data_IF_649854724433
#
_entry.id   IF_649854724433
#
_cell.length_a   1.000
_cell.length_b   1.000
_cell.length_c   1.000
_cell.angle_alpha   90.00
_cell.angle_beta   90.00
_cell.angle_gamma   90.00
#
_symmetry.space_group_name_H-M   'P 1'
#
loop_
_entity.id
_entity.type
_entity.pdbx_description
1 polymer ?
#
# COMPACT_ATOMS: atom_id res chain seq x y z
N UNK A 1 -23.45 6.46 -17.95
CA UNK A 1 -23.34 7.64 -17.65
C UNK A 1 -21.86 7.81 -17.98
N UNK A 2 -20.79 7.63 -17.29
CA UNK A 2 -19.40 7.52 -17.54
C UNK A 2 -18.74 6.84 -18.96
N UNK A 3 -18.92 6.00 -19.76
CA UNK A 3 -18.40 6.01 -20.92
C UNK A 3 -17.50 5.35 -20.63
N UNK A 4 -17.66 4.06 -19.76
CA UNK A 4 -16.06 3.28 -19.88
C UNK A 4 -16.32 2.24 -19.59
N UNK A 5 -15.71 1.16 -20.00
CA UNK A 5 -15.16 -0.10 -19.71
C UNK A 5 -15.22 -0.87 -18.58
N UNK A 6 -15.67 -2.27 -18.20
CA UNK A 6 -16.00 -2.70 -17.11
C UNK A 6 -15.50 -3.56 -16.86
N UNK A 7 -13.88 -3.78 -16.22
CA UNK A 7 -12.90 -4.86 -17.09
C UNK A 7 -12.31 -5.58 -15.59
N UNK A 8 -13.16 -5.23 -14.53
CA UNK A 8 -12.45 -6.71 -13.30
C UNK A 8 -12.42 -7.91 -13.77
N UNK A 9 -12.75 -8.45 -14.39
CA UNK A 9 -12.93 -9.68 -15.32
C UNK A 9 -11.31 -9.89 -15.73
N UNK A 10 -10.66 -8.61 -16.53
CA UNK A 10 -8.98 -9.14 -16.87
C UNK A 10 -8.39 -8.93 -16.00
N UNK A 11 -8.63 -8.55 -14.74
CA UNK A 11 -7.78 -8.30 -13.49
C UNK A 11 -7.25 -9.98 -13.37
N UNK A 12 -7.89 -11.17 -13.91
CA UNK A 12 -8.21 -12.36 -13.31
C UNK A 12 -7.80 -13.61 -14.61
N UNK A 13 -7.84 -12.30 -15.67
CA UNK A 13 -7.26 -13.73 -17.02
C UNK A 13 -6.12 -14.33 -16.57
N UNK A 14 -5.54 -15.22 -17.19
CA UNK A 14 -4.46 -16.20 -17.44
C UNK A 14 -3.47 -15.40 -18.32
N UNK A 15 -1.78 -15.20 -18.40
CA UNK A 15 -1.27 -14.37 -18.66
C UNK A 15 -0.78 -15.15 -20.20
N UNK A 16 -1.55 -16.07 -20.69
CA UNK A 16 -1.55 -17.05 -22.11
C UNK A 16 -2.97 -16.14 -23.03
N UNK A 17 -4.08 -15.54 -22.44
CA UNK A 17 -5.17 -15.24 -23.15
C UNK A 17 -5.08 -13.32 -23.64
N UNK A 18 -5.72 -13.17 -23.87
CA UNK A 18 -5.66 -12.08 -24.68
C UNK A 18 -7.01 -10.47 -24.43
N UNK A 19 -6.99 -9.42 -24.55
CA UNK A 19 -7.85 -8.81 -24.39
C UNK A 19 -7.41 -7.09 -25.04
N UNK A 20 -7.93 -6.82 -25.88
CA UNK A 20 -7.78 -5.63 -26.68
C UNK A 20 -9.35 -4.42 -26.63
N UNK A 21 -8.52 -3.30 -25.67
CA UNK A 21 -9.61 -2.49 -25.32
C UNK A 21 -9.01 -1.19 -26.00
N UNK A 22 -9.35 -0.30 -26.63
CA UNK A 22 -9.05 1.09 -27.43
C UNK A 22 -7.41 1.26 -27.93
N UNK A 23 -7.07 -0.16 -28.39
CA UNK A 23 -6.16 -0.85 -29.19
C UNK A 23 -4.93 -1.58 -27.92
N UNK A 24 -5.53 -1.15 -26.80
CA UNK A 24 -4.08 -1.86 -25.70
C UNK A 24 -4.67 -3.22 -25.51
N UNK A 25 -3.43 -4.05 -25.09
CA UNK A 25 -3.86 -5.36 -24.63
C UNK A 25 -3.55 -5.02 -23.44
N UNK A 26 -4.94 -5.01 -22.72
CA UNK A 26 -5.14 -5.10 -21.14
C UNK A 26 -4.75 -6.03 -20.28
N UNK A 27 -4.35 -7.32 -21.01
CA UNK A 27 -4.10 -8.50 -20.38
C UNK A 27 -2.06 -8.16 -19.52
N UNK A 28 -1.80 -7.88 -21.31
CA UNK A 28 -0.25 -7.67 -20.99
C UNK A 28 0.21 -6.87 -19.85
N UNK A 29 -0.54 -5.75 -19.57
CA UNK A 29 -0.36 -4.48 -18.22
C UNK A 29 -0.84 -5.19 -16.89
N UNK A 30 -1.86 -6.03 -17.12
CA UNK A 30 -2.51 -6.48 -16.00
C UNK A 30 -1.31 -7.35 -14.95
N UNK A 31 -0.80 -8.36 -16.05
CA UNK A 31 0.15 -8.90 -15.96
C UNK A 31 1.72 -8.51 -15.56
N UNK A 32 2.10 -6.95 -15.82
CA UNK A 32 3.24 -6.59 -15.80
C UNK A 32 2.86 -5.72 -14.84
N UNK A 33 1.88 -5.18 -13.97
CA UNK A 33 1.90 -4.83 -12.34
C UNK A 33 1.42 -5.94 -11.78
N UNK A 34 1.03 -7.20 -11.71
CA UNK A 34 1.12 -8.22 -11.13
C UNK A 34 2.20 -8.98 -11.10
N UNK A 35 3.55 -9.21 -11.73
CA UNK A 35 4.93 -9.29 -11.58
C UNK A 35 5.58 -8.24 -10.80
N UNK A 36 5.01 -6.77 -11.06
CA UNK A 36 5.73 -5.78 -9.63
C UNK A 36 5.15 -6.09 -8.48
N UNK A 37 4.08 -6.43 -8.17
CA UNK A 37 3.58 -6.60 -6.84
C UNK A 37 3.87 -7.51 -6.39
N UNK A 38 4.25 -8.61 -7.20
CA UNK A 38 4.95 -9.68 -6.73
C UNK A 38 6.07 -9.85 -6.35
N UNK A 39 6.80 -9.20 -7.24
CA UNK A 39 8.59 -9.05 -6.70
C UNK A 39 8.16 -8.10 -5.59
N UNK A 40 8.05 -7.09 -5.60
CA UNK A 40 7.87 -6.44 -4.11
C UNK A 40 7.27 -7.37 -3.04
N UNK A 41 6.43 -7.81 -2.95
CA UNK A 41 6.15 -8.63 -1.82
C UNK A 41 6.50 -9.81 -1.62
N UNK A 42 7.77 -10.40 -2.35
CA UNK A 42 8.67 -11.57 -2.11
C UNK A 42 9.97 -10.95 -1.18
N UNK A 43 10.39 -9.20 -1.72
CA UNK A 43 11.20 -8.87 -1.12
C UNK A 43 10.66 -8.70 0.29
N UNK A 44 9.34 -7.65 0.55
CA UNK A 44 9.22 -7.55 1.96
C UNK A 44 8.99 -8.94 2.87
N UNK A 45 8.27 -9.66 2.23
CA UNK A 45 8.38 -11.49 2.83
C UNK A 45 9.67 -12.11 3.04
N UNK A 46 10.50 -11.72 2.52
CA UNK A 46 11.72 -12.57 2.49
C UNK A 46 12.81 -11.81 3.47
N UNK A 47 12.11 -10.26 4.54
CA UNK A 47 12.98 -9.75 4.74
C UNK A 47 14.38 -8.62 4.19
N UNK A 48 14.27 -9.22 2.62
CA UNK A 48 14.80 -7.94 2.20
C UNK A 48 14.81 -6.74 2.05
N UNK A 49 13.15 -6.47 2.02
CA UNK A 49 13.13 -5.01 1.93
C UNK A 49 12.78 -4.90 3.65
N UNK A 50 13.89 -3.57 3.91
CA UNK A 50 14.04 -3.33 5.29
C UNK A 50 13.63 -2.16 5.63
N UNK A 51 13.14 -1.65 6.85
CA UNK A 51 13.15 -0.24 7.21
C UNK A 51 14.23 0.24 7.47
N UNK A 52 14.40 1.80 7.64
CA UNK A 52 15.01 2.43 7.79
C UNK A 52 16.34 2.76 8.07
N UNK A 53 16.15 1.53 9.46
CA UNK A 53 17.43 0.85 9.64
C UNK A 53 17.86 -0.53 9.86
N UNK A 54 17.58 -0.95 8.61
CA UNK A 54 18.03 -2.12 7.72
C UNK A 54 17.65 -3.17 8.59
N UNK A 55 16.15 -3.15 9.87
CA UNK A 55 14.98 -4.18 10.24
C UNK A 55 14.15 -4.99 9.20
N UNK A 56 14.45 -5.76 8.78
CA UNK A 56 12.91 -6.46 8.16
C UNK A 56 11.43 -5.90 8.88
N UNK A 57 10.61 -6.00 7.71
CA UNK A 57 9.39 -5.21 8.18
C UNK A 57 8.38 -6.87 8.81
N UNK A 58 7.60 -6.00 9.38
CA UNK A 58 6.57 -6.89 10.29
C UNK A 58 5.31 -6.74 10.48
N UNK A 59 4.97 -5.17 10.35
CA UNK A 59 3.40 -4.94 10.16
C UNK A 59 3.56 -4.25 8.81
N UNK A 60 2.23 -4.77 8.24
CA UNK A 60 2.05 -3.83 6.76
C UNK A 60 0.47 -3.11 7.55
N UNK A 61 0.14 -2.07 7.25
CA UNK A 61 -0.83 -0.97 7.05
C UNK A 61 -1.54 -0.64 6.03
N UNK A 62 -2.27 -0.95 5.70
CA UNK A 62 -3.12 -0.13 4.47
C UNK A 62 -3.53 0.82 5.12
N UNK A 63 -4.02 2.00 3.92
CA UNK A 63 -4.67 3.14 4.62
C UNK A 63 -5.69 3.40 2.99
N UNK A 64 -6.99 3.41 3.63
CA UNK A 64 -7.58 3.71 2.45
C UNK A 64 -9.05 3.56 3.00
N UNK A 65 -10.14 3.76 1.77
CA UNK A 65 -11.54 3.59 2.24
C UNK A 65 -12.18 3.23 1.37
N UNK A 66 -13.47 2.74 1.48
CA UNK A 66 -14.72 1.84 0.39
C UNK A 66 -13.70 0.70 -0.06
N UNK A 67 -13.88 0.58 -1.58
CA UNK A 67 -13.34 -0.28 -2.11
C UNK A 67 -11.81 -0.40 -2.33
N UNK A 68 -11.36 0.41 -1.38
CA UNK A 68 -9.70 0.60 -1.60
C UNK A 68 -9.10 -0.45 0.25
N UNK A 69 -10.72 -0.30 0.77
CA UNK A 69 -10.55 -1.06 2.34
C UNK A 69 -10.91 -2.10 2.27
N UNK A 70 -12.18 -2.74 2.03
CA UNK A 70 -13.07 -3.81 2.29
C UNK A 70 -12.57 -5.06 1.62
N UNK A 71 -11.96 -4.69 0.47
CA UNK A 71 -11.23 -6.21 -0.32
C UNK A 71 -10.13 -6.60 0.47
N UNK A 72 -9.31 -5.81 0.58
CA UNK A 72 -7.94 -6.00 1.30
C UNK A 72 -8.47 -6.78 2.58
N UNK A 73 -9.38 -6.27 3.79
CA UNK A 73 -9.51 -6.73 5.15
C UNK A 73 -10.35 -7.94 4.93
N UNK A 74 -10.94 -8.27 4.40
CA UNK A 74 -12.13 -9.24 3.52
C UNK A 74 -11.51 -10.32 3.45
N UNK A 75 -10.41 -10.41 2.58
CA UNK A 75 -9.32 -11.23 1.86
C UNK A 75 -8.30 -12.07 3.08
N UNK A 76 -7.62 -10.29 3.98
CA UNK A 76 -7.00 -11.06 4.81
C UNK A 76 -7.99 -11.90 5.83
N UNK A 77 -9.09 -11.37 6.57
CA UNK A 77 -9.41 -12.24 7.42
C UNK A 77 -9.65 -13.59 6.91
N UNK A 78 -10.34 -13.57 5.57
CA UNK A 78 -10.59 -15.21 4.99
C UNK A 78 -9.54 -15.94 5.41
N UNK A 79 -8.60 -15.13 4.60
CA UNK A 79 -7.36 -16.29 4.15
C UNK A 79 -6.16 -15.71 5.48
N UNK A 80 -6.71 -15.78 6.48
CA UNK A 80 -5.85 -16.10 8.13
C UNK A 80 -5.21 -16.86 7.93
N UNK A 81 -4.85 -18.23 7.99
CA UNK A 81 -4.44 -19.65 8.42
C UNK A 81 -3.36 -19.63 7.25
N UNK A 82 -3.02 -18.44 6.22
CA UNK A 82 -1.98 -18.49 5.45
C UNK A 82 -0.86 -17.32 5.10
N UNK A 83 -1.36 -16.49 6.27
CA UNK A 83 -0.39 -15.53 6.60
C UNK A 83 0.68 -15.38 7.64
N UNK A 84 2.20 -15.08 6.86
CA UNK A 84 2.98 -15.33 7.26
C UNK A 84 3.78 -15.75 8.81
N UNK A 85 3.55 -16.00 9.47
CA UNK A 85 4.43 -16.02 10.79
C UNK A 85 5.07 -15.08 10.81
N UNK A 86 5.02 -14.06 11.87
CA UNK A 86 5.56 -12.64 12.53
C UNK A 86 5.21 -11.63 11.19
N UNK A 87 4.53 -11.74 10.48
CA UNK A 87 3.91 -10.72 9.26
C UNK A 87 2.42 -10.41 9.88
N UNK A 88 2.27 -9.15 10.02
CA UNK A 88 0.88 -9.13 10.61
C UNK A 88 0.25 -7.38 8.96
N UNK A 89 -1.23 -7.75 9.45
CA UNK A 89 -1.88 -6.81 8.43
C UNK A 89 -2.60 -6.02 9.53
N UNK A 90 -2.82 -4.55 8.91
CA UNK A 90 -3.77 -3.47 9.70
C UNK A 90 -4.30 -2.62 8.75
N UNK A 91 -5.41 -2.38 9.00
CA UNK A 91 -6.36 -1.41 8.13
C UNK A 91 -6.86 0.10 9.06
N UNK A 92 -6.72 0.82 8.27
CA UNK A 92 -7.19 2.39 8.92
C UNK A 92 -8.19 2.72 7.44
N UNK A 93 -9.15 3.12 7.82
CA UNK A 93 -10.07 3.93 6.97
C UNK A 93 -10.84 4.85 7.49
N UNK A 94 -11.53 4.83 8.47
CA UNK A 94 -12.21 6.04 8.91
C UNK A 94 -11.66 7.04 9.19
N UNK A 95 -11.85 8.58 9.16
CA UNK A 95 -11.27 9.74 8.65
C UNK A 95 -11.18 10.37 10.31
N UNK A 96 -12.22 9.68 11.48
CA UNK A 96 -12.10 9.79 12.67
C UNK A 96 -10.59 9.23 13.42
N UNK A 97 -9.91 10.53 13.69
CA UNK A 97 -8.57 10.23 14.56
C UNK A 97 -8.43 8.93 14.97
N UNK A 98 -9.13 8.58 15.65
CA UNK A 98 -9.28 7.47 16.70
C UNK A 98 -9.12 5.97 15.97
N UNK A 99 -9.02 5.96 14.76
CA UNK A 99 -9.05 5.12 14.07
C UNK A 99 -7.62 4.70 13.59
N UNK A 100 -6.82 5.81 12.99
CA UNK A 100 -5.67 5.98 13.27
C UNK A 100 -4.43 5.76 14.07
N UNK A 101 -5.32 6.52 15.44
CA UNK A 101 -4.44 6.28 16.72
C UNK A 101 -4.31 4.92 16.66
N UNK A 102 -5.26 4.22 17.17
CA UNK A 102 -5.28 3.15 18.13
C UNK A 102 -4.86 2.25 17.14
N UNK A 103 -4.75 2.22 15.69
CA UNK A 103 -3.71 1.25 14.49
C UNK A 103 -2.52 1.32 15.17
N UNK A 104 -1.95 2.28 15.23
CA UNK A 104 -0.48 3.03 15.32
C UNK A 104 -0.10 2.62 17.00
N UNK A 105 -0.68 2.81 17.47
CA UNK A 105 -0.36 2.70 19.10
C UNK A 105 0.52 2.21 19.72
N UNK A 106 1.13 0.56 18.88
CA UNK A 106 1.65 -0.51 19.49
C UNK A 106 2.55 -0.59 18.09
N UNK A 107 3.05 -0.17 17.26
CA UNK A 107 3.53 -0.01 16.19
C UNK A 107 5.06 0.55 16.43
N UNK A 108 5.84 -0.57 16.20
CA UNK A 108 7.60 -0.27 15.44
C UNK A 108 7.63 0.68 14.34
N UNK A 109 7.82 2.12 14.56
CA UNK A 109 8.48 2.86 12.89
C UNK A 109 8.96 1.93 12.39
N UNK A 110 10.62 2.03 12.56
CA UNK A 110 11.26 1.10 12.53
C UNK A 110 11.07 -0.42 11.39
N UNK A 111 9.55 -1.33 12.04
CA UNK A 111 9.61 -2.39 11.00
C UNK A 111 7.80 -2.25 10.33
N UNK A 112 7.48 -0.93 10.22
CA UNK A 112 6.62 -1.19 9.88
C UNK A 112 6.23 -0.37 8.73
N UNK A 113 5.62 -0.86 7.62
CA UNK A 113 5.28 -0.42 5.91
C UNK A 113 3.78 0.07 6.03
N UNK A 114 3.66 1.00 5.23
CA UNK A 114 2.32 1.31 5.17
C UNK A 114 2.34 1.35 3.33
N UNK A 115 0.88 1.15 3.39
CA UNK A 115 0.19 1.24 1.41
C UNK A 115 -0.76 2.26 1.82
N UNK A 116 -1.11 3.26 0.75
CA UNK A 116 -1.42 4.74 0.45
C UNK A 116 -2.59 4.21 -0.78
N UNK A 117 -3.72 2.95 -0.32
CA UNK A 117 -4.79 2.76 -1.53
C UNK A 117 -5.80 3.79 -2.18
N UNK A 118 -5.55 5.01 -2.95
CA UNK A 118 -6.62 5.36 -3.64
C UNK A 118 -6.34 6.00 -4.96
N UNK A 119 -6.89 5.52 -5.59
CA UNK A 119 -7.01 5.45 -7.36
C UNK A 119 -6.61 6.79 -7.28
N UNK A 120 -7.06 8.20 -6.81
CA UNK A 120 -7.13 9.14 -7.61
C UNK A 120 -6.12 9.94 -6.66
N UNK A 121 -5.70 9.73 -5.60
CA UNK A 121 -4.40 10.11 -4.43
C UNK A 121 -5.03 11.25 -3.92
N UNK A 122 -6.56 11.77 -4.26
CA UNK A 122 -7.17 12.80 -3.56
C UNK A 122 -8.50 12.99 -2.89
N UNK A 123 -8.35 11.40 -2.30
CA UNK A 123 -9.72 11.14 -1.04
C UNK A 123 -9.54 11.77 -0.21
N UNK A 124 -10.52 12.37 0.37
CA UNK A 124 -9.94 13.35 1.69
C UNK A 124 -9.95 11.86 2.96
N UNK A 125 -10.60 11.30 3.07
CA UNK A 125 -10.57 10.28 4.50
C UNK A 125 -8.84 10.10 4.28
N UNK A 126 -8.50 9.30 3.08
CA UNK A 126 -7.08 8.41 2.86
C UNK A 126 -6.28 9.19 2.85
N UNK A 127 -6.18 10.41 2.44
CA UNK A 127 -5.45 11.36 2.14
C UNK A 127 -4.76 12.06 3.66
N UNK A 128 -5.86 12.14 4.43
CA UNK A 128 -5.68 12.97 5.75
C UNK A 128 -5.27 11.58 6.96
N UNK A 129 -6.14 10.28 6.79
CA UNK A 129 -5.07 9.41 7.68
C UNK A 129 -3.67 9.29 7.16
N UNK A 130 -3.46 9.05 5.39
CA UNK A 130 -2.01 8.39 4.84
C UNK A 130 -1.04 10.25 6.20
N UNK A 131 -1.24 11.42 6.15
CA UNK A 131 -0.53 12.18 6.41
C UNK A 131 -0.44 12.15 8.33
N UNK A 132 -2.11 11.97 8.94
CA UNK A 132 -1.37 11.52 10.21
C UNK A 132 -1.00 10.02 10.81
N UNK A 133 -0.26 9.07 9.62
CA UNK A 133 0.42 7.88 9.66
C UNK A 133 1.88 8.29 9.42
N UNK A 134 1.91 9.49 8.25
CA UNK A 134 3.28 9.88 8.38
C UNK A 134 3.95 10.99 9.18
N UNK A 135 2.94 11.74 9.65
CA UNK A 135 4.10 12.40 11.25
C UNK A 135 3.88 11.62 12.62
N UNK A 136 2.98 10.75 12.74
CA UNK A 136 3.28 9.90 13.56
C UNK A 136 4.29 8.96 13.78
N UNK A 137 4.52 8.84 11.89
CA UNK A 137 6.07 7.81 11.95
C UNK A 137 7.02 8.73 11.86
N UNK A 138 7.43 10.06 11.24
CA UNK A 138 8.35 10.58 11.58
C UNK A 138 8.71 11.19 13.29
N UNK A 139 7.44 11.43 13.76
CA UNK A 139 7.60 11.73 15.13
C UNK A 139 8.29 10.39 16.33
N UNK A 140 7.76 9.38 15.85
CA UNK A 140 7.87 8.41 16.46
C UNK A 140 9.20 7.95 16.28
N UNK A 141 9.63 8.01 14.93
CA UNK A 141 11.85 7.49 14.18
C UNK A 141 12.44 8.74 15.41
N UNK A 142 11.96 10.15 15.70
CA UNK A 142 12.87 11.29 16.07
C UNK A 142 12.69 11.06 17.37
N UNK A 143 11.63 10.58 18.31
CA UNK A 143 11.90 9.75 19.42
C UNK A 143 12.66 9.31 19.89
N UNK A 144 13.27 7.80 19.16
CA UNK A 144 14.06 7.22 19.25
C UNK A 144 15.44 7.44 18.62
N UNK A 145 16.10 8.73 17.97
CA UNK A 145 17.09 9.51 18.37
C UNK A 145 17.20 8.98 16.30
N UNK A 146 16.42 8.34 15.84
CA UNK A 146 16.92 7.97 13.81
C UNK A 146 16.61 9.09 13.35
N UNK A 147 17.49 9.30 12.09
CA UNK A 147 17.56 10.19 11.16
C UNK A 147 15.90 9.50 10.31
N UNK A 148 15.30 10.90 10.42
CA UNK A 148 14.10 10.34 8.93
C UNK A 148 14.69 10.62 7.62
N UNK A 149 15.78 11.12 7.34
CA UNK A 149 15.98 11.12 5.98
C UNK A 149 16.04 10.26 4.96
N UNK A 150 15.34 9.80 4.06
CA UNK A 150 14.84 9.06 2.97
C UNK A 150 13.75 7.70 3.87
N UNK A 151 13.45 7.98 4.75
CA UNK A 151 12.70 6.83 6.05
C UNK A 151 11.45 7.01 4.86
N UNK A 152 10.43 8.03 4.14
CA UNK A 152 9.27 7.78 3.58
C UNK A 152 9.35 6.80 2.43
N UNK A 153 10.70 7.09 1.91
CA UNK A 153 10.71 5.81 0.53
C UNK A 153 11.12 4.85 0.49
N UNK A 154 11.60 4.44 2.06
CA UNK A 154 11.81 3.21 2.93
C UNK A 154 10.25 2.49 3.19
N UNK A 155 9.92 3.04 3.74
CA UNK A 155 8.52 3.12 4.57
C UNK A 155 7.01 2.99 3.95
N UNK A 156 6.16 3.81 2.98
CA UNK A 156 5.53 4.28 2.33
C UNK A 156 5.56 3.59 0.86
N UNK A 157 4.79 3.16 0.33
CA UNK A 157 3.98 2.71 -1.03
C UNK A 157 2.49 3.21 -1.35
N UNK A 158 2.45 3.22 -2.74
CA UNK A 158 1.11 3.67 -3.45
C UNK A 158 0.53 3.16 -4.05
N UNK A 159 -1.09 2.35 -3.99
CA UNK A 159 -1.69 1.78 -4.74
C UNK A 159 -2.52 3.06 -5.42
N UNK A 160 -2.29 3.26 -7.09
CA UNK A 160 -2.47 4.77 -7.30
C UNK A 160 -2.39 4.83 -8.64
N UNK A 161 -2.82 5.45 -9.79
CA UNK A 161 -2.79 5.77 -11.17
C UNK A 161 -2.35 7.10 -10.85
N UNK A 162 -2.26 8.00 -10.15
CA UNK A 162 -1.86 9.61 -9.65
C UNK A 162 -0.12 9.62 -9.46
N UNK A 163 1.04 9.37 -10.16
CA UNK A 163 2.22 9.05 -9.86
C UNK A 163 2.75 9.89 -9.61
N UNK A 164 2.36 11.65 -9.63
CA UNK A 164 2.50 13.00 -9.38
C UNK A 164 2.54 12.86 -8.21
N UNK A 165 1.18 13.19 -7.73
CA UNK A 165 1.07 13.22 -6.26
C UNK A 165 1.57 11.89 -5.09
N UNK A 166 1.57 10.73 -6.01
CA UNK A 166 2.94 9.97 -5.43
C UNK A 166 4.28 10.11 -4.77
N UNK A 167 4.82 10.98 -5.85
CA UNK A 167 6.02 11.72 -5.75
C UNK A 167 6.31 12.73 -4.74
N UNK A 168 5.15 13.46 -4.96
CA UNK A 168 5.12 15.30 -3.92
C UNK A 168 4.78 14.47 -3.14
N UNK A 169 3.53 13.29 -2.29
CA UNK A 169 3.36 12.94 -0.79
C UNK A 169 5.45 12.70 -0.47
N UNK A 170 6.01 11.86 -1.46
CA UNK A 170 7.75 11.38 -1.04
C UNK A 170 8.02 10.31 -1.40
N UNK A 171 6.61 9.35 -2.10
CA UNK A 171 6.73 8.13 -2.20
C UNK A 171 8.20 7.80 -3.75
N UNK A 172 8.96 6.85 -3.63
CA UNK A 172 9.24 6.72 -4.40
C UNK A 172 8.35 5.98 -5.82
N UNK A 173 7.62 6.80 -6.89
CA UNK A 173 7.05 6.30 -8.09
C UNK A 173 7.51 4.92 -8.35
N UNK A 174 8.21 4.56 -8.25
CA UNK A 174 8.77 3.00 -8.56
C UNK A 174 8.41 1.88 -7.69
N UNK A 175 7.64 2.49 -6.20
CA UNK A 175 6.91 1.67 -5.39
C UNK A 175 5.39 2.50 -5.61
N UNK A 176 5.07 2.79 -6.81
CA UNK A 176 3.51 3.24 -6.83
C UNK A 176 3.19 1.96 -7.55
N UNK A 177 1.90 1.52 -7.75
CA UNK A 177 1.61 -0.01 -7.88
C UNK A 177 -0.15 0.39 -8.72
#
# INVERSE_FOLDING_TARGET
TEDRAVLHTALRRPATDSLTVDGQDVVADVHEVLEKIYAFARRVRSGEWTGITGKPIKTVVNIGIGGSDLGPVMVYEALKPYVQKGLKCRFISNIDPTDCAEKVADLDPETTLFIIASKTFTTLETLTNARMARDWFLAALQAKGIETDGAIAKHFVAVSTALDKVAEFGIDPANAF
#
